data_IF_683336012745
#
_entry.id   IF_683336012745
#
_cell.length_a   1.000
_cell.length_b   1.000
_cell.length_c   1.000
_cell.angle_alpha   90.00
_cell.angle_beta   90.00
_cell.angle_gamma   90.00
#
_symmetry.space_group_name_H-M   'P 1'
#
loop_
_entity.id
_entity.type
_entity.pdbx_description
1 polymer ?
#
# COMPACT_ATOMS: atom_id res chain seq x y z
N UNK A 1 19.38 4.01 8.15
CA UNK A 1 18.56 3.83 7.21
C UNK A 1 18.21 5.33 6.70
N UNK A 2 18.62 5.64 5.34
CA UNK A 2 17.86 7.19 5.35
C UNK A 2 16.79 7.59 5.37
N UNK A 3 16.10 7.09 4.93
CA UNK A 3 14.41 7.57 5.34
C UNK A 3 14.30 7.61 6.43
N UNK A 4 14.61 7.47 7.91
CA UNK A 4 14.38 7.39 8.90
C UNK A 4 15.22 8.57 9.83
N UNK A 5 15.95 9.12 9.01
CA UNK A 5 16.81 9.99 9.45
C UNK A 5 16.38 11.50 9.02
N UNK A 6 15.43 11.40 7.80
CA UNK A 6 14.57 12.69 6.99
C UNK A 6 13.79 12.58 7.94
N UNK A 7 13.02 11.72 8.46
CA UNK A 7 11.97 11.31 8.87
C UNK A 7 11.56 12.12 10.52
N UNK A 8 12.84 12.54 10.88
CA UNK A 8 13.28 13.42 12.26
C UNK A 8 12.77 14.61 12.32
N UNK A 9 12.52 15.18 10.59
CA UNK A 9 11.85 16.79 10.56
C UNK A 9 10.21 16.26 10.41
N UNK A 10 9.07 16.63 11.12
CA UNK A 10 8.14 16.35 10.96
C UNK A 10 7.38 17.16 9.74
N UNK A 11 8.15 18.03 9.33
CA UNK A 11 7.58 18.60 7.99
C UNK A 11 7.88 17.31 6.82
N UNK A 12 8.20 16.32 7.41
CA UNK A 12 8.94 15.67 5.37
C UNK A 12 7.77 14.54 5.77
N UNK A 13 7.39 14.38 4.19
CA UNK A 13 6.07 13.74 4.40
C UNK A 13 6.68 12.30 4.45
N UNK A 14 5.79 10.80 5.21
CA UNK A 14 6.09 9.58 5.15
C UNK A 14 4.71 9.13 4.18
N UNK A 15 5.15 8.67 3.08
CA UNK A 15 4.47 8.23 1.62
C UNK A 15 4.94 6.94 1.43
N UNK A 16 4.05 5.78 1.49
CA UNK A 16 4.01 4.21 0.97
C UNK A 16 3.04 3.75 -0.03
N UNK A 17 4.02 3.10 -1.19
CA UNK A 17 3.08 2.91 -2.19
C UNK A 17 2.41 1.56 -1.90
N UNK A 18 2.49 0.90 -0.85
CA UNK A 18 1.31 -0.69 -0.39
C UNK A 18 2.00 -1.18 0.91
N UNK A 19 1.35 -1.94 1.63
CA UNK A 19 2.08 -2.35 2.82
C UNK A 19 2.19 -3.50 2.58
N UNK A 20 2.22 -4.24 1.35
CA UNK A 20 2.28 -5.57 1.37
C UNK A 20 3.87 -6.01 1.83
N UNK A 21 4.11 -7.43 3.31
CA UNK A 21 5.03 -7.97 3.91
C UNK A 21 5.80 -8.47 2.86
N UNK A 22 5.42 -9.06 2.25
CA UNK A 22 5.83 -9.99 1.12
C UNK A 22 5.77 -10.20 -0.18
N UNK A 23 6.61 -10.47 -1.21
CA UNK A 23 6.34 -10.80 -2.29
C UNK A 23 6.52 -12.24 -3.00
N UNK A 24 5.94 -12.94 -3.43
CA UNK A 24 6.44 -14.52 -4.22
C UNK A 24 8.48 -14.15 -4.88
N UNK A 25 9.54 -14.86 -4.67
CA UNK A 25 10.48 -14.48 -5.49
C UNK A 25 10.38 -15.49 -6.49
N UNK A 26 11.93 -15.18 -7.07
CA UNK A 26 12.34 -15.88 -8.45
C UNK A 26 11.74 -16.80 -8.56
N UNK A 27 11.91 -18.29 -7.59
CA UNK A 27 11.40 -19.27 -7.59
C UNK A 27 10.87 -19.90 -6.50
N UNK A 28 10.06 -20.50 -6.83
CA UNK A 28 9.03 -21.44 -6.15
C UNK A 28 9.13 -21.61 -4.86
N UNK A 29 8.73 -21.27 -3.93
CA UNK A 29 8.78 -21.38 -2.09
C UNK A 29 10.12 -19.98 -1.27
N UNK A 30 10.26 -19.36 -2.44
CA UNK A 30 11.09 -18.54 -2.22
C UNK A 30 10.45 -16.71 -1.93
N UNK A 31 10.14 -16.15 -1.02
CA UNK A 31 9.56 -15.51 -0.24
C UNK A 31 10.48 -13.99 -0.27
N UNK A 32 10.38 -12.84 -0.77
CA UNK A 32 11.30 -11.24 -0.67
C UNK A 32 10.34 -10.31 0.03
N UNK A 33 11.16 -9.79 0.86
CA UNK A 33 10.95 -8.59 1.51
C UNK A 33 9.60 -7.33 0.40
N UNK A 34 8.41 -7.29 0.96
CA UNK A 34 7.92 -6.61 0.33
C UNK A 34 7.72 -4.98 0.86
N UNK A 35 7.31 -4.16 0.11
CA UNK A 35 7.42 -2.58 0.66
C UNK A 35 6.81 -2.22 2.04
N UNK A 36 5.81 -3.27 2.61
CA UNK A 36 5.22 -3.08 4.10
C UNK A 36 6.36 -3.14 4.99
N UNK A 37 7.56 -4.53 4.76
CA UNK A 37 8.77 -4.43 5.61
C UNK A 37 9.27 -3.72 5.39
N UNK A 38 9.66 -3.27 4.29
CA UNK A 38 10.89 -2.02 4.26
C UNK A 38 10.43 -0.92 5.43
N UNK A 39 9.04 -0.36 4.81
CA UNK A 39 8.09 0.30 5.59
C UNK A 39 7.73 0.36 7.34
N UNK A 40 7.67 -1.16 7.53
CA UNK A 40 7.89 -1.50 9.18
C UNK A 40 8.86 -0.95 10.03
N UNK A 41 9.98 -1.17 9.07
CA UNK A 41 11.11 -0.86 9.86
C UNK A 41 11.58 0.44 9.97
N UNK A 42 11.34 1.66 8.86
CA UNK A 42 10.85 2.79 9.56
C UNK A 42 10.12 3.18 10.44
N UNK A 43 9.00 2.33 10.19
CA UNK A 43 8.04 3.10 11.21
C UNK A 43 8.33 2.57 12.55
N UNK A 44 8.64 1.57 13.08
CA UNK A 44 9.51 1.20 14.31
C UNK A 44 10.85 1.65 14.36
N UNK A 45 11.15 2.07 13.97
CA UNK A 45 12.64 3.38 14.24
C UNK A 45 12.48 4.53 14.31
N UNK A 46 10.84 5.50 13.62
CA UNK A 46 10.79 6.09 13.85
C UNK A 46 9.58 6.67 14.37
N UNK A 47 8.56 5.84 14.84
CA UNK A 47 7.06 6.40 15.47
C UNK A 47 6.66 7.37 14.96
N UNK A 48 6.63 6.86 13.19
CA UNK A 48 5.71 8.37 12.24
C UNK A 48 5.00 6.72 11.59
N UNK A 49 3.77 6.87 11.10
CA UNK A 49 2.66 5.98 10.25
C UNK A 49 2.93 6.63 9.23
N UNK A 50 2.91 5.81 8.27
CA UNK A 50 3.23 5.94 6.32
C UNK A 50 1.67 5.98 6.07
N UNK A 51 1.63 7.45 5.06
CA UNK A 51 0.67 7.72 4.19
C UNK A 51 0.54 6.23 3.02
N UNK A 52 -0.50 5.80 3.07
CA UNK A 52 -0.49 4.59 2.38
C UNK A 52 -1.35 5.32 1.07
N UNK A 53 -0.88 5.05 -0.32
CA UNK A 53 -1.69 4.95 -1.19
C UNK A 53 -2.51 3.70 -2.08
N UNK A 54 -1.65 2.65 -2.04
CA UNK A 54 -2.42 1.75 -2.69
C UNK A 54 -3.66 0.62 -2.15
N UNK A 55 -3.75 -0.57 -2.50
CA UNK A 55 -5.20 -0.85 -2.01
C UNK A 55 -4.19 -1.28 -0.63
N UNK A 56 -5.64 -1.64 1.02
CA UNK A 56 -7.05 -1.09 0.22
C UNK A 56 -7.47 0.00 0.36
N UNK A 57 -6.79 1.29 0.13
CA UNK A 57 -7.07 2.79 0.93
C UNK A 57 -7.92 3.60 -0.02
N UNK A 58 -8.20 4.54 0.18
CA UNK A 58 -9.44 5.24 -0.56
C UNK A 58 -8.19 6.21 -1.33
N UNK A 59 -7.51 6.80 -1.89
CA UNK A 59 -6.68 7.06 -2.48
C UNK A 59 -6.75 6.61 -3.88
N UNK A 60 -5.82 5.03 -3.75
CA UNK A 60 -6.45 4.56 -5.21
C UNK A 60 -7.63 4.07 -5.66
N UNK A 61 -8.74 4.44 -5.02
CA UNK A 61 -10.40 4.34 -5.60
C UNK A 61 -10.93 5.89 -6.10
N UNK A 62 -10.04 6.97 -5.45
CA UNK A 62 -10.36 8.28 -6.14
C UNK A 62 -9.75 8.40 -7.05
N UNK A 63 -8.10 7.94 -7.37
CA UNK A 63 -7.94 7.92 -8.08
C UNK A 63 -9.08 7.37 -9.96
N UNK A 64 -8.93 6.00 -9.53
CA UNK A 64 -9.88 5.23 -10.44
C UNK A 64 -11.02 5.90 -10.49
N UNK A 65 -11.99 6.21 -9.88
CA UNK A 65 -13.08 7.26 -10.14
C UNK A 65 -12.84 8.50 -10.86
N UNK A 66 -11.93 9.29 -10.53
CA UNK A 66 -11.50 10.39 -10.62
C UNK A 66 -10.86 10.94 -12.38
N UNK A 67 -9.77 9.55 -12.61
CA UNK A 67 -8.52 10.24 -13.51
C UNK A 67 -9.04 8.57 -14.58
N UNK A 68 -9.50 7.72 -14.27
CA UNK A 68 -9.84 6.16 -14.77
C UNK A 68 -11.52 6.45 -15.30
N UNK A 69 -12.08 7.54 -14.65
CA UNK A 69 -13.63 6.99 -14.82
C UNK A 69 -14.40 5.91 -15.31
N UNK A 70 -13.59 4.70 -13.76
CA UNK A 70 -14.29 3.77 -13.77
C UNK A 70 -15.63 3.83 -12.58
N UNK A 71 -16.59 3.25 -13.12
CA UNK A 71 -17.95 3.24 -12.60
C UNK A 71 -18.28 1.55 -11.50
N UNK A 72 -17.94 2.20 -10.62
CA UNK A 72 -17.83 0.87 -9.30
C UNK A 72 -18.94 -0.20 -9.54
N UNK A 73 -20.48 0.47 -9.81
CA UNK A 73 -21.30 -0.66 -9.89
C UNK A 73 -21.57 -1.47 -11.65
N UNK A 74 -20.51 -0.79 -11.78
CA UNK A 74 -20.26 -1.87 -13.08
C UNK A 74 -19.21 -2.04 -13.44
N UNK A 75 -18.43 -2.18 -11.93
CA UNK A 75 -16.89 -2.70 -12.48
C UNK A 75 -16.98 -3.86 -11.51
N UNK A 76 -15.86 -5.16 -11.74
CA UNK A 76 -15.43 -6.16 -10.87
C UNK A 76 -13.87 -6.27 -10.71
N UNK A 77 -13.70 -5.95 -9.01
CA UNK A 77 -12.81 -6.39 -8.64
C UNK A 77 -12.09 -7.92 -8.80
N UNK A 78 -10.69 -8.35 -9.61
CA UNK A 78 -10.39 -9.92 -9.56
C UNK A 78 -9.29 -9.27 -8.32
N UNK A 79 -8.58 -10.34 -7.15
CA UNK A 79 -7.45 -10.08 -6.72
C UNK A 79 -7.41 -11.86 -6.11
N UNK A 80 -6.03 -11.90 -5.48
CA UNK A 80 -5.83 -13.13 -4.54
C UNK A 80 -5.69 -12.77 -2.92
N UNK A 81 -5.45 -11.58 -3.01
CA UNK A 81 -5.59 -11.80 -1.26
C UNK A 81 -6.35 -10.21 -0.59
N UNK A 82 -7.25 -11.47 0.35
CA UNK A 82 -8.70 -11.17 0.80
C UNK A 82 -7.82 -9.25 2.06
N UNK A 83 -7.43 -8.96 2.32
CA UNK A 83 -6.56 -7.97 3.04
C UNK A 83 -6.52 -6.32 2.53
N UNK A 84 -6.07 -7.06 0.89
CA UNK A 84 -5.57 -5.51 0.02
C UNK A 84 -7.00 -5.81 -1.13
N UNK A 85 -6.85 -6.65 -1.88
CA UNK A 85 -7.95 -6.81 -3.28
C UNK A 85 -9.52 -6.71 -2.88
N UNK A 86 -9.60 -7.78 -2.25
CA UNK A 86 -11.22 -8.15 -1.62
C UNK A 86 -11.66 -6.99 -0.68
N UNK A 87 -10.80 -6.55 0.26
CA UNK A 87 -11.33 -5.34 0.44
C UNK A 87 -11.11 -4.20 0.07
N UNK A 88 -10.35 -3.63 -0.70
CA UNK A 88 -10.29 -2.76 -1.93
C UNK A 88 -11.74 -2.93 -2.47
N UNK A 89 -11.99 -3.77 -2.92
CA UNK A 89 -13.43 -3.84 -3.93
C UNK A 89 -14.76 -3.27 -2.84
N UNK A 90 -14.93 -4.41 -1.57
CA UNK A 90 -15.58 -4.05 -0.58
C UNK A 90 -15.95 -2.57 -0.47
N UNK A 91 -14.52 -2.46 -0.07
CA UNK A 91 -14.39 -0.72 0.57
C UNK A 91 -14.98 0.11 -0.26
N UNK A 92 -14.96 0.43 -1.91
CA UNK A 92 -14.78 1.12 -2.56
C UNK A 92 -15.94 0.93 -3.87
N UNK A 93 -16.81 -0.01 -3.70
CA UNK A 93 -17.83 -0.08 -4.46
C UNK A 93 -18.17 -1.39 -5.43
#
# INVERSE_FOLDING_TARGET
>A
MKAANYLQDPNVEYLVTNQDYTFPGPVPGVVIPGSGATSASVTAVTGREPKVFGKPHKPMADFLLRRAQVDPKRTVMFGDRLDTDVMFGNANG
#
